data_IF_127125537820
#
_entry.id   IF_127125537820
#
_cell.length_a   1.000
_cell.length_b   1.000
_cell.length_c   1.000
_cell.angle_alpha   90.00
_cell.angle_beta   90.00
_cell.angle_gamma   90.00
#
_symmetry.space_group_name_H-M   'P 1'
#
loop_
_entity.id
_entity.type
_entity.pdbx_description
1 polymer ?
#
# COMPACT_ATOMS: atom_id res chain seq x y z
N UNK A 1 -10.39 14.44 -17.23
CA UNK A 1 -9.79 13.79 -15.71
C UNK A 1 -9.34 12.48 -16.27
N UNK A 2 -9.25 11.43 -16.96
CA UNK A 2 -8.96 10.23 -17.64
C UNK A 2 -7.53 10.38 -17.51
N UNK A 3 -7.43 11.58 -18.54
CA UNK A 3 -5.88 11.17 -19.02
C UNK A 3 -4.66 11.55 -18.61
N UNK A 4 -5.09 12.95 -17.53
CA UNK A 4 -4.49 13.46 -16.07
C UNK A 4 -3.92 12.15 -15.32
N UNK A 5 -5.24 11.16 -14.84
CA UNK A 5 -4.75 9.90 -14.49
C UNK A 5 -3.93 9.14 -15.21
N UNK A 6 -3.93 8.88 -16.03
CA UNK A 6 -3.70 8.10 -17.03
C UNK A 6 -1.51 8.37 -17.08
N UNK A 7 -1.64 9.51 -17.29
CA UNK A 7 -0.42 10.36 -17.10
C UNK A 7 0.32 10.14 -15.48
N UNK A 8 -0.25 10.60 -14.58
CA UNK A 8 0.26 10.33 -13.40
C UNK A 8 0.53 9.03 -13.18
N UNK A 9 0.13 7.99 -12.86
CA UNK A 9 0.33 6.62 -12.96
C UNK A 9 1.33 5.65 -14.13
N UNK A 10 1.38 6.78 -15.30
CA UNK A 10 2.26 6.28 -16.46
C UNK A 10 3.74 6.04 -15.86
N UNK A 11 4.25 4.89 -16.46
CA UNK A 11 5.44 4.51 -15.79
C UNK A 11 6.70 5.19 -16.58
N UNK A 12 7.07 6.63 -15.65
CA UNK A 12 8.44 7.22 -16.00
C UNK A 12 10.07 6.28 -15.86
N UNK A 13 9.93 5.51 -16.60
CA UNK A 13 11.09 4.62 -16.68
C UNK A 13 12.30 5.62 -17.18
N UNK A 14 12.44 6.41 -16.23
CA UNK A 14 13.73 7.08 -16.46
C UNK A 14 14.72 6.01 -15.14
N UNK A 15 15.91 6.01 -15.73
CA UNK A 15 17.05 5.24 -14.93
C UNK A 15 16.98 4.05 -13.80
N UNK A 16 16.12 2.90 -14.26
CA UNK A 16 16.39 1.74 -13.85
C UNK A 16 17.39 1.41 -12.93
N UNK A 17 19.12 1.66 -14.00
CA UNK A 17 20.25 1.26 -13.42
C UNK A 17 20.34 2.09 -12.14
N UNK A 18 19.86 3.50 -12.56
CA UNK A 18 20.89 4.08 -11.35
C UNK A 18 19.64 3.34 -9.76
N UNK A 19 18.42 3.22 -10.01
CA UNK A 19 17.93 2.46 -8.87
C UNK A 19 18.10 1.16 -8.43
N UNK A 20 18.89 0.57 -8.95
CA UNK A 20 19.58 -0.68 -8.65
C UNK A 20 21.05 -0.25 -7.96
N UNK A 21 21.83 0.71 -8.62
CA UNK A 21 22.94 1.15 -8.09
C UNK A 21 22.57 1.24 -6.52
N UNK A 22 21.55 2.79 -6.13
CA UNK A 22 20.48 2.71 -5.09
C UNK A 22 20.48 1.98 -4.03
N UNK A 23 20.06 0.43 -4.44
CA UNK A 23 19.59 -0.33 -3.53
C UNK A 23 20.95 -1.24 -3.21
N UNK A 24 21.93 -1.56 -4.30
CA UNK A 24 23.20 -1.85 -4.46
C UNK A 24 24.45 -0.98 -3.05
N UNK A 25 24.30 0.25 -3.24
CA UNK A 25 25.38 0.89 -2.09
C UNK A 25 24.12 0.85 -0.65
N UNK A 26 22.97 1.17 -0.82
CA UNK A 26 22.33 0.91 0.76
C UNK A 26 22.14 -0.09 0.96
N UNK A 27 22.95 -0.37 2.32
CA UNK A 27 22.57 -1.82 3.18
C UNK A 27 21.33 -1.35 3.78
N UNK A 28 19.86 -1.94 3.29
CA UNK A 28 18.57 -2.18 3.52
C UNK A 28 18.57 -3.13 5.05
N UNK A 29 17.96 -2.59 5.90
CA UNK A 29 17.67 -3.89 6.95
C UNK A 29 16.93 -5.18 6.78
N UNK A 30 17.49 -6.45 6.96
CA UNK A 30 16.84 -7.71 6.39
C UNK A 30 16.15 -8.15 7.38
N UNK A 31 15.11 -8.96 6.91
CA UNK A 31 14.18 -10.46 8.20
C UNK A 31 15.44 -11.37 8.11
N UNK A 32 14.84 -11.61 9.52
CA UNK A 32 15.97 -13.01 9.64
C UNK A 32 15.30 -13.75 9.55
N UNK A 33 15.74 -15.15 9.40
CA UNK A 33 15.20 -16.74 8.95
C UNK A 33 13.97 -17.06 9.40
N UNK A 34 13.62 -17.00 10.56
CA UNK A 34 12.52 -17.51 11.22
C UNK A 34 11.17 -16.13 10.77
N UNK A 35 11.67 -14.81 10.64
CA UNK A 35 10.80 -13.87 10.02
C UNK A 35 10.09 -14.24 8.55
N UNK A 36 11.58 -14.40 7.84
CA UNK A 36 10.76 -14.77 6.67
C UNK A 36 9.74 -16.10 6.62
N UNK A 37 10.19 -17.48 7.40
CA UNK A 37 9.36 -18.23 7.51
C UNK A 37 7.86 -17.80 7.93
N UNK A 38 8.18 -16.79 9.40
CA UNK A 38 6.46 -16.67 9.77
C UNK A 38 5.68 -15.98 8.34
N UNK A 39 6.01 -14.94 7.40
CA UNK A 39 5.50 -14.48 6.51
C UNK A 39 5.14 -15.18 5.30
N UNK A 40 6.02 -15.92 5.27
CA UNK A 40 5.57 -17.35 3.78
C UNK A 40 4.63 -18.35 4.62
N UNK A 41 4.17 -18.60 5.58
CA UNK A 41 3.59 -19.45 5.59
C UNK A 41 2.15 -19.62 5.29
N UNK A 42 1.67 -20.48 4.95
CA UNK A 42 0.12 -20.81 4.44
C UNK A 42 -0.91 -19.92 5.07
N UNK A 43 -1.59 -19.00 4.42
CA UNK A 43 -2.78 -18.21 4.75
C UNK A 43 -4.05 -19.59 5.27
N UNK A 44 -4.58 -18.86 6.31
CA UNK A 44 -5.47 -19.92 7.30
C UNK A 44 -6.61 -18.74 7.45
N UNK A 45 -7.95 -20.45 7.48
CA UNK A 45 -8.93 -19.91 7.51
C UNK A 45 -9.46 -19.09 8.57
N UNK A 46 -8.72 -18.93 9.88
CA UNK A 46 -8.40 -18.24 10.61
C UNK A 46 -8.06 -16.61 10.72
N UNK A 47 -7.44 -16.82 9.56
CA UNK A 47 -6.60 -14.86 9.43
C UNK A 47 -7.92 -14.58 8.53
N UNK A 48 -8.52 -15.20 7.61
CA UNK A 48 -9.52 -15.03 6.91
C UNK A 48 -10.52 -14.45 7.46
N UNK A 49 -11.66 -15.42 8.36
CA UNK A 49 -12.25 -15.03 9.12
C UNK A 49 -12.26 -13.75 10.54
N UNK A 50 -10.73 -13.72 10.81
CA UNK A 50 -10.46 -12.55 11.18
C UNK A 50 -10.58 -11.42 10.65
N UNK A 51 -10.35 -11.30 9.75
CA UNK A 51 -9.88 -10.12 8.69
C UNK A 51 -11.31 -9.87 8.16
N UNK A 52 -12.30 -10.48 7.90
CA UNK A 52 -13.75 -10.20 7.36
C UNK A 52 -14.23 -9.89 8.79
N UNK A 53 -14.09 -10.47 9.85
CA UNK A 53 -14.76 -9.98 11.22
C UNK A 53 -14.80 -8.15 11.17
N UNK A 54 -13.21 -7.74 10.86
CA UNK A 54 -13.24 -6.56 11.09
C UNK A 54 -13.15 -5.59 9.67
N UNK A 55 -13.32 -6.43 8.92
CA UNK A 55 -13.95 -5.44 7.98
C UNK A 55 -15.07 -4.40 7.85
N UNK A 56 -14.50 -2.90 7.73
CA UNK A 56 -15.30 -2.09 8.17
C UNK A 56 -17.05 -1.94 7.57
N UNK A 57 -17.93 -1.91 8.28
CA UNK A 57 -18.83 -2.11 7.59
C UNK A 57 -19.35 -0.16 7.45
N UNK A 58 -20.28 -0.03 6.87
CA UNK A 58 -20.69 1.22 6.46
C UNK A 58 -20.07 1.75 4.89
N UNK A 59 -19.33 0.87 4.33
CA UNK A 59 -18.48 1.79 3.37
C UNK A 59 -19.18 1.60 2.02
N UNK A 60 -18.81 2.29 0.97
CA UNK A 60 -18.85 2.00 -0.26
C UNK A 60 -18.53 0.40 -0.69
N UNK A 61 -18.80 -0.16 -1.75
CA UNK A 61 -18.31 -1.61 -1.92
C UNK A 61 -17.42 -0.86 -3.51
N UNK A 62 -16.81 -2.23 -3.61
CA UNK A 62 -16.17 -2.17 -4.93
C UNK A 62 -17.05 -2.28 -6.31
N UNK A 63 -16.38 -2.48 -7.18
CA UNK A 63 -16.94 -2.99 -8.67
C UNK A 63 -17.85 -3.94 -8.73
N UNK A 64 -17.79 -5.05 -7.65
CA UNK A 64 -18.91 -6.34 -7.57
C UNK A 64 -20.26 -5.66 -7.08
N UNK A 65 -19.96 -4.78 -6.58
CA UNK A 65 -20.91 -4.49 -5.69
C UNK A 65 -20.99 -5.25 -4.41
N UNK A 66 -20.34 -6.42 -3.83
CA UNK A 66 -20.25 -6.78 -2.54
C UNK A 66 -20.07 -5.63 -1.38
N UNK A 67 -20.61 -5.41 -0.32
CA UNK A 67 -20.68 -4.68 0.99
C UNK A 67 -19.81 -6.07 1.84
N UNK A 68 -19.18 -4.65 2.98
CA UNK A 68 -18.57 -6.07 4.34
C UNK A 68 -19.31 -6.21 5.01
N UNK A 69 -20.58 -5.96 5.03
CA UNK A 69 -21.99 -6.59 5.81
C UNK A 69 -22.27 -8.13 4.91
N UNK A 70 -21.78 -7.80 3.69
CA UNK A 70 -22.91 -9.62 2.88
C UNK A 70 -21.62 -10.57 3.49
N UNK A 71 -19.67 -9.77 3.26
CA UNK A 71 -18.84 -10.75 3.61
C UNK A 71 -18.64 -11.34 5.13
N UNK A 72 -19.40 -10.77 6.33
CA UNK A 72 -19.47 -10.55 7.76
C UNK A 72 -20.80 -11.63 7.90
N UNK A 73 -21.77 -11.58 6.67
CA UNK A 73 -23.04 -12.28 7.17
C UNK A 73 -22.98 -13.70 6.85
N UNK A 74 -22.29 -14.02 5.66
CA UNK A 74 -22.01 -15.31 4.75
C UNK A 74 -20.17 -15.12 4.83
N UNK A 75 -19.81 -15.33 6.17
CA UNK A 75 -18.17 -15.61 6.81
C UNK A 75 -18.43 -17.19 6.55
N UNK A 76 -19.05 -17.74 6.66
CA UNK A 76 -18.88 -19.55 7.15
C UNK A 76 -18.71 -19.86 5.73
N UNK A 77 -19.48 -19.68 4.68
CA UNK A 77 -19.42 -20.30 3.58
C UNK A 77 -18.39 -19.75 2.69
N UNK A 78 -18.21 -18.49 2.36
CA UNK A 78 -16.92 -17.63 1.94
C UNK A 78 -15.88 -18.04 2.57
N UNK A 79 -15.21 -18.02 3.82
CA UNK A 79 -13.74 -18.37 4.54
C UNK A 79 -13.08 -19.67 3.44
N UNK A 80 -13.91 -21.00 3.25
CA UNK A 80 -13.25 -22.33 2.62
C UNK A 80 -12.87 -21.36 1.26
N UNK A 81 -13.56 -20.93 0.28
CA UNK A 81 -14.06 -20.52 -0.83
C UNK A 81 -12.73 -19.72 -1.28
N UNK A 82 -12.77 -18.54 0.24
CA UNK A 82 -11.31 -17.50 -0.17
C UNK A 82 -9.97 -18.23 0.21
N UNK A 83 -10.15 -18.95 0.79
CA UNK A 83 -8.58 -20.51 1.49
C UNK A 83 -8.22 -20.69 0.14
N UNK A 84 -9.21 -21.48 -0.49
CA UNK A 84 -8.98 -22.26 -1.67
C UNK A 84 -8.02 -21.25 -2.80
N UNK A 85 -8.75 -20.19 -3.30
CA UNK A 85 -8.35 -18.84 -3.87
C UNK A 85 -7.06 -18.06 -3.66
N UNK A 86 -6.95 -18.02 -1.84
CA UNK A 86 -5.55 -17.20 -1.63
C UNK A 86 -4.38 -18.13 -1.64
N UNK A 87 -4.73 -18.94 -1.31
CA UNK A 87 -3.64 -20.37 -1.45
C UNK A 87 -3.03 -20.51 -3.09
N UNK A 88 -3.83 -20.75 -4.03
CA UNK A 88 -3.66 -20.73 -4.97
C UNK A 88 -2.55 -19.41 -5.78
N UNK A 89 -3.71 -18.48 -5.37
CA UNK A 89 -2.69 -17.54 -5.85
C UNK A 89 -0.80 -17.24 -4.87
N UNK A 90 -0.92 -17.87 -3.37
CA UNK A 90 0.50 -17.74 -2.99
C UNK A 90 1.12 -18.97 -3.49
N UNK A 91 0.75 -19.92 -4.31
CA UNK A 91 1.78 -21.00 -4.94
C UNK A 91 2.22 -20.41 -6.41
N UNK A 92 2.29 -19.09 -6.90
CA UNK A 92 2.44 -18.22 -7.92
C UNK A 92 1.36 -18.17 -9.09
N UNK A 93 -0.21 -18.69 -8.71
CA UNK A 93 -1.19 -18.94 -9.21
C UNK A 93 -1.42 -17.04 -9.53
N UNK A 94 -2.78 -16.78 -10.69
CA UNK A 94 -2.99 -15.67 -11.81
C UNK A 94 -3.97 -14.96 -10.89
N UNK A 95 -3.91 -13.46 -10.23
CA UNK A 95 -5.03 -13.11 -10.12
C UNK A 95 -6.46 -13.22 -10.40
N UNK A 96 -7.57 -13.61 -10.66
CA UNK A 96 -8.36 -13.25 -11.13
C UNK A 96 -8.88 -11.73 -11.37
N UNK A 97 -9.54 -11.93 -12.90
CA UNK A 97 -9.20 -10.32 -13.33
C UNK A 97 -10.23 -9.34 -12.68
N UNK A 98 -10.86 -9.86 -11.73
CA UNK A 98 -12.15 -8.86 -11.01
C UNK A 98 -10.92 -8.04 -9.74
N UNK A 99 -9.75 -8.81 -9.58
CA UNK A 99 -8.57 -8.14 -8.54
C UNK A 99 -7.75 -7.53 -8.90
N UNK A 100 -7.77 -7.24 -10.66
CA UNK A 100 -7.00 -6.00 -11.12
C UNK A 100 -7.46 -4.92 -11.17
N UNK A 101 -8.49 -4.87 -11.27
CA UNK A 101 -9.65 -3.84 -11.75
C UNK A 101 -9.53 -2.74 -10.03
N UNK A 102 -9.68 -1.54 -10.39
CA UNK A 102 -9.94 -0.91 -9.29
C UNK A 102 -11.27 0.12 -9.78
N UNK A 103 -12.10 1.16 -8.57
CA UNK A 103 -12.66 2.02 -9.39
C UNK A 103 -11.93 3.51 -8.39
N UNK A 104 -11.76 4.20 -9.27
CA UNK A 104 -10.93 5.25 -8.65
C UNK A 104 -12.39 6.71 -8.51
N UNK A 105 -12.65 6.98 -7.25
CA UNK A 105 -13.35 7.76 -6.75
C UNK A 105 -12.70 8.95 -6.54
N UNK A 106 -12.92 10.22 -7.21
CA UNK A 106 -12.11 11.70 -6.82
C UNK A 106 -12.99 12.36 -5.71
N UNK A 107 -12.24 12.65 -4.69
CA UNK A 107 -12.57 13.21 -3.17
C UNK A 107 -12.28 14.62 -3.93
N UNK A 108 -12.89 15.68 -3.50
CA UNK A 108 -12.27 17.05 -3.38
C UNK A 108 -11.85 17.11 -2.33
N UNK A 109 -10.09 17.70 -2.18
CA UNK A 109 -9.48 18.37 -1.06
C UNK A 109 -10.25 19.57 -0.64
N UNK A 110 -10.47 19.49 0.81
CA UNK A 110 -10.50 20.69 2.02
C UNK A 110 -10.15 21.72 1.38
N UNK A 111 -11.09 23.29 0.90
CA UNK A 111 -10.46 24.27 0.87
C UNK A 111 -9.76 24.33 -0.61
N UNK A 112 -9.82 23.77 -1.38
CA UNK A 112 -9.54 23.83 -2.69
C UNK A 112 -10.76 24.23 -3.39
N UNK A 113 -10.15 24.80 -4.58
CA UNK A 113 -12.06 24.88 -5.80
C UNK A 113 -11.69 23.63 -7.00
N UNK A 114 -13.00 23.82 -7.69
CA UNK A 114 -13.17 22.82 -8.60
C UNK A 114 -12.75 22.76 -9.71
N UNK A 115 -11.89 23.08 -10.24
CA UNK A 115 -11.29 23.02 -11.72
C UNK A 115 -10.03 22.77 -11.89
N UNK A 116 -9.13 22.61 -10.52
CA UNK A 116 -8.04 21.71 -10.71
C UNK A 116 -8.25 20.23 -10.62
N UNK A 117 -7.23 19.63 -11.64
CA UNK A 117 -7.12 18.17 -11.26
C UNK A 117 -6.33 17.94 -10.23
N UNK A 118 -5.69 18.93 -9.76
CA UNK A 118 -4.85 18.45 -8.70
C UNK A 118 -5.41 19.21 -7.25
N UNK A 119 -6.56 19.52 -7.09
CA UNK A 119 -7.43 19.59 -6.12
C UNK A 119 -8.46 18.07 -5.33
N UNK A 120 -7.94 17.45 -6.33
CA UNK A 120 -8.69 15.71 -6.16
C UNK A 120 -7.84 14.85 -5.31
N UNK A 121 -8.35 14.51 -4.60
CA UNK A 121 -7.65 12.25 -4.40
C UNK A 121 -8.45 11.31 -4.93
N UNK A 122 -7.40 10.56 -5.60
CA UNK A 122 -8.21 9.53 -6.08
C UNK A 122 -8.10 8.14 -4.92
N UNK A 123 -9.50 8.03 -4.98
CA UNK A 123 -9.34 7.36 -3.58
C UNK A 123 -10.12 5.74 -4.74
N UNK A 124 -9.56 4.65 -4.42
CA UNK A 124 -9.83 3.48 -5.06
C UNK A 124 -10.80 2.64 -4.05
N UNK A 125 -12.09 2.07 -4.50
CA UNK A 125 -12.86 0.99 -4.61
C UNK A 125 -12.42 -0.27 -4.89
N UNK A 126 -12.24 -0.58 -4.26
CA UNK A 126 -11.45 -2.34 -4.78
C UNK A 126 -12.55 -3.72 -4.07
N UNK A 127 -12.64 -4.45 -4.66
CA UNK A 127 -13.63 -5.56 -4.07
C UNK A 127 -13.12 -6.00 -2.43
N UNK A 128 -13.88 -6.82 -2.03
CA UNK A 128 -13.48 -6.77 -0.22
C UNK A 128 -13.13 -7.79 -0.02
N UNK A 129 -12.81 -9.06 -0.93
CA UNK A 129 -12.17 -10.04 -1.30
C UNK A 129 -10.93 -9.48 -1.78
N UNK A 130 -10.41 -8.89 -2.59
CA UNK A 130 -9.14 -8.36 -2.81
C UNK A 130 -8.56 -7.27 -1.28
N UNK A 131 -9.50 -6.89 -0.83
CA UNK A 131 -9.07 -6.21 0.72
C UNK A 131 -8.50 -7.13 1.41
N UNK A 132 -9.25 -7.76 1.71
CA UNK A 132 -9.04 -9.31 2.84
C UNK A 132 -7.53 -9.65 2.45
N UNK A 133 -7.53 -10.59 1.41
CA UNK A 133 -6.32 -10.64 0.74
C UNK A 133 -4.84 -9.24 1.19
N UNK A 134 -5.25 -7.99 0.86
CA UNK A 134 -4.11 -7.32 1.12
C UNK A 134 -4.35 -7.22 2.60
N UNK A 135 -4.99 -7.15 3.31
CA UNK A 135 -5.24 -6.88 4.55
C UNK A 135 -4.40 -7.66 5.67
N UNK A 136 -4.62 -9.53 4.98
CA UNK A 136 -3.54 -10.74 5.51
C UNK A 136 -2.32 -10.46 5.37
N UNK A 137 -1.50 -10.20 4.26
CA UNK A 137 -0.53 -9.62 3.66
C UNK A 137 -0.07 -8.51 4.39
N UNK A 138 -0.89 -7.54 4.96
CA UNK A 138 -0.22 -6.33 5.23
C UNK A 138 -0.10 -6.40 6.92
N UNK A 139 -1.06 -7.17 7.31
CA UNK A 139 -0.62 -8.08 8.74
C UNK A 139 0.30 -8.29 9.28
N UNK A 140 0.96 -9.32 8.13
CA UNK A 140 2.01 -10.21 8.53
C UNK A 140 3.25 -9.09 8.38
N UNK A 141 3.47 -8.52 7.24
CA UNK A 141 4.73 -7.30 7.41
C UNK A 141 4.43 -6.56 8.59
N UNK A 142 3.47 -6.30 9.28
CA UNK A 142 3.30 -5.03 10.09
C UNK A 142 4.20 -5.03 11.55
N UNK A 143 4.27 -6.58 11.48
CA UNK A 143 4.74 -6.83 12.32
C UNK A 143 6.48 -6.60 12.88
N UNK A 144 6.65 -6.94 11.32
CA UNK A 144 8.52 -6.72 11.38
C UNK A 144 8.65 -4.95 10.73
N UNK A 145 8.08 -4.26 10.01
CA UNK A 145 7.62 -2.84 9.68
C UNK A 145 8.77 -1.76 10.77
N UNK A 146 8.46 -1.94 11.88
CA UNK A 146 9.38 -1.04 12.97
C UNK A 146 10.85 -1.50 12.68
N UNK A 147 11.07 -2.80 12.58
CA UNK A 147 12.58 -2.82 12.60
C UNK A 147 12.85 -2.76 11.00
N UNK A 148 12.49 -2.81 9.60
CA UNK A 148 12.78 -2.96 8.22
C UNK A 148 12.79 -0.63 8.31
N UNK A 149 11.73 -0.15 8.60
CA UNK A 149 11.73 1.25 8.55
C UNK A 149 12.76 2.15 9.76
N UNK A 150 13.35 2.75 9.20
CA UNK A 150 14.28 4.16 10.16
C UNK A 150 13.36 4.54 10.62
N UNK A 151 13.96 4.79 12.28
CA UNK A 151 12.89 5.38 12.75
C UNK A 151 13.08 6.95 12.72
N UNK A 152 14.06 7.76 11.95
CA UNK A 152 13.51 8.94 11.42
C UNK A 152 12.21 8.85 10.42
N UNK A 153 11.78 7.95 9.56
CA UNK A 153 10.82 8.26 9.02
C UNK A 153 9.10 8.11 9.49
N UNK A 154 8.65 8.72 10.20
CA UNK A 154 7.68 9.22 11.42
C UNK A 154 6.13 9.30 10.63
N UNK A 155 6.15 9.32 9.18
CA UNK A 155 5.05 9.85 8.53
C UNK A 155 4.27 8.86 8.14
N UNK A 156 4.59 7.42 8.46
CA UNK A 156 3.97 5.84 8.60
C UNK A 156 2.87 5.48 9.41
N UNK A 157 3.23 6.10 10.88
CA UNK A 157 2.81 5.52 11.90
C UNK A 157 1.18 6.88 12.33
N UNK A 158 0.35 5.28 12.77
CA UNK A 158 -1.11 5.87 12.96
C UNK A 158 -0.89 7.35 13.98
N UNK A 159 -2.14 8.17 14.13
CA UNK A 159 -3.12 9.28 15.51
C UNK A 159 -2.01 9.75 16.26
N UNK A 160 -0.82 8.69 16.58
CA UNK A 160 -0.44 9.08 18.33
C UNK A 160 1.33 9.42 17.44
N UNK A 161 1.87 9.41 16.05
CA UNK A 161 3.14 9.78 15.97
C UNK A 161 2.87 11.34 15.48
N UNK A 162 2.10 12.06 14.97
CA UNK A 162 2.65 13.25 15.23
C UNK A 162 2.85 13.90 16.37
N UNK A 163 1.48 13.73 17.70
CA UNK A 163 2.50 14.06 18.72
C UNK A 163 4.17 13.56 19.07
N UNK A 164 4.49 12.44 18.84
CA UNK A 164 5.83 11.94 19.11
C UNK A 164 7.16 12.42 18.14
N UNK A 165 6.22 12.43 16.94
CA UNK A 165 7.22 13.65 15.70
C UNK A 165 7.65 15.18 16.70
N UNK A 166 6.51 15.57 16.91
CA UNK A 166 6.56 17.03 17.33
C UNK A 166 7.38 17.14 18.81
N UNK A 167 7.16 15.42 19.56
CA UNK A 167 8.23 15.56 20.48
C UNK A 167 9.62 15.30 20.44
N UNK A 168 9.99 14.64 19.46
CA UNK A 168 11.20 14.10 19.04
C UNK A 168 12.01 15.86 18.22
N UNK A 169 11.36 16.71 17.57
CA UNK A 169 11.98 17.43 16.85
C UNK A 169 12.01 18.87 17.97
N UNK A 170 10.67 18.59 18.50
CA UNK A 170 11.50 19.77 20.09
C UNK A 170 12.68 19.28 20.83
N UNK A 171 12.64 17.76 20.98
CA UNK A 171 13.73 17.37 21.92
C UNK A 171 15.20 17.85 21.31
N UNK A 172 14.90 17.24 20.15
CA UNK A 172 16.79 17.47 19.09
C UNK A 172 16.88 19.31 19.09
N UNK A 173 15.85 20.09 18.99
CA UNK A 173 15.86 21.63 19.08
C UNK A 173 16.51 21.84 20.29
N UNK A 174 15.61 21.53 21.38
CA UNK A 174 16.35 21.97 23.18
C UNK A 174 17.70 21.26 23.08
N UNK A 175 17.72 20.08 22.16
CA UNK A 175 19.49 19.50 22.71
C UNK A 175 20.45 20.35 21.93
N UNK A 176 20.12 20.87 20.90
CA UNK A 176 21.10 21.89 20.02
C UNK A 176 21.37 23.11 20.91
N UNK A 177 20.09 23.58 20.91
CA UNK A 177 20.11 25.08 21.62
C UNK A 177 21.26 24.69 23.14
N UNK A 178 21.36 23.29 23.54
CA UNK A 178 22.44 23.40 24.94
C UNK A 178 23.51 23.43 24.18
N UNK A 179 24.37 22.98 22.71
CA UNK A 179 25.62 22.67 22.66
C UNK A 179 25.66 24.26 21.97
N UNK A 180 26.48 24.79 22.65
CA UNK A 180 26.44 26.50 23.03
C UNK A 180 28.04 26.56 21.40
N UNK A 181 28.19 25.88 20.88
CA UNK A 181 29.82 25.80 20.16
C UNK A 181 29.67 25.18 18.86
N UNK A 182 28.34 24.56 18.40
CA UNK A 182 28.11 24.10 16.74
C UNK A 182 27.19 24.44 16.22
N UNK A 183 27.26 25.29 15.32
CA UNK A 183 26.07 25.41 14.15
C UNK A 183 25.31 23.79 13.69
N UNK A 184 24.19 23.53 13.69
CA UNK A 184 23.42 22.74 13.50
C UNK A 184 22.31 23.02 12.27
N UNK A 185 21.87 22.15 11.70
CA UNK A 185 20.71 22.44 10.31
C UNK A 185 19.95 21.11 10.46
N UNK A 186 18.72 21.39 10.39
CA UNK A 186 17.10 20.41 10.55
C UNK A 186 16.87 20.31 9.04
N UNK A 187 16.73 19.25 8.92
CA UNK A 187 16.24 19.65 6.97
C UNK A 187 15.22 18.47 7.32
N UNK A 188 13.76 19.16 7.09
CA UNK A 188 12.52 18.62 6.89
C UNK A 188 12.25 17.63 5.23
N UNK A 189 11.93 16.89 4.95
CA UNK A 189 12.00 16.42 3.84
C UNK A 189 10.81 15.87 3.66
N UNK A 190 9.20 16.16 3.04
CA UNK A 190 8.24 15.63 2.21
C UNK A 190 8.25 15.24 1.23
N UNK A 191 7.84 14.24 0.21
CA UNK A 191 7.65 12.99 -0.79
C UNK A 191 6.28 13.69 -1.38
N UNK A 192 6.39 14.73 -2.60
CA UNK A 192 5.28 14.50 -3.34
C UNK A 192 4.55 13.16 -3.84
N UNK A 193 3.97 13.04 -3.44
CA UNK A 193 2.61 12.56 -4.18
C UNK A 193 3.27 10.58 -4.05
N UNK A 194 4.19 10.16 -2.94
CA UNK A 194 4.66 9.24 -2.94
C UNK A 194 3.97 7.55 -3.52
N UNK A 195 2.46 7.99 -2.86
CA UNK A 195 1.95 6.45 -3.30
C UNK A 195 1.47 6.56 -4.49
N UNK A 196 1.49 7.76 -5.77
CA UNK A 196 1.27 7.70 -7.26
C UNK A 196 2.61 7.59 -7.83
N UNK A 197 3.73 7.99 -7.14
CA UNK A 197 5.24 8.00 -8.13
C UNK A 197 5.68 7.16 -7.71
N UNK A 198 5.54 5.73 -6.38
CA UNK A 198 6.39 4.38 -6.77
C UNK A 198 6.29 3.71 -7.94
N UNK A 199 7.66 3.07 -8.37
CA UNK A 199 6.98 2.22 -9.62
C UNK A 199 7.47 0.74 -9.00
N UNK A 200 6.55 -0.12 -9.32
CA UNK A 200 6.52 -1.34 -9.15
C UNK A 200 7.28 -2.57 -9.35
N UNK A 201 8.55 -2.20 -10.44
CA UNK A 201 9.65 -3.27 -9.81
C UNK A 201 10.04 -2.62 -9.36
N UNK A 202 10.96 -1.46 -8.79
CA UNK A 202 11.97 -0.63 -8.13
C UNK A 202 11.29 -1.26 -6.72
N UNK A 203 9.76 -1.00 -6.12
CA UNK A 203 9.29 -1.55 -4.95
C UNK A 203 9.07 -3.13 -5.06
N UNK A 204 9.35 -4.10 -5.89
CA UNK A 204 9.39 -5.44 -5.87
C UNK A 204 10.93 -5.56 -5.11
N UNK A 205 11.65 -5.46 -6.20
CA UNK A 205 13.65 -5.38 -6.19
C UNK A 205 13.52 -5.23 -4.41
N UNK A 206 13.33 -3.32 -3.97
CA UNK A 206 13.49 -3.27 -2.07
C UNK A 206 12.87 -4.35 -1.26
N UNK A 207 11.51 -4.35 -1.87
CA UNK A 207 11.32 -5.86 -1.13
C UNK A 207 11.94 -7.27 -1.41
N UNK A 208 12.52 -7.79 -2.04
CA UNK A 208 13.54 -9.00 -2.52
C UNK A 208 14.89 -8.35 -1.65
N UNK A 209 15.54 -7.43 -1.65
CA UNK A 209 16.68 -6.94 -0.91
C UNK A 209 16.07 -6.54 0.63
N UNK A 210 15.61 -6.59 1.18
CA UNK A 210 14.90 -6.69 2.43
C UNK A 210 14.90 -8.10 3.19
N UNK A 211 15.12 -9.04 1.82
CA UNK A 211 15.01 -10.26 2.63
C UNK A 211 13.58 -11.19 2.20
N UNK A 212 12.82 -10.98 1.86
CA UNK A 212 11.20 -11.30 1.35
C UNK A 212 11.47 -11.86 -0.29
N UNK A 213 10.79 -13.42 0.39
CA UNK A 213 10.98 -14.45 -0.49
C UNK A 213 9.89 -15.18 -0.93
N UNK A 214 9.78 -16.47 -1.36
CA UNK A 214 8.32 -17.13 -1.24
C UNK A 214 7.36 -16.49 -1.26
N UNK A 215 6.09 -17.39 -1.52
CA UNK A 215 4.89 -17.16 -1.35
C UNK A 215 4.30 -15.97 -1.45
N UNK A 216 4.97 -15.40 0.02
CA UNK A 216 4.51 -13.69 0.46
C UNK A 216 5.36 -12.80 -0.91
N UNK A 217 6.16 -13.41 -1.30
CA UNK A 217 6.62 -12.16 -2.77
C UNK A 217 5.85 -12.77 -3.90
N UNK A 218 5.57 -13.87 -3.66
CA UNK A 218 4.60 -13.86 -5.45
C UNK A 218 3.17 -13.17 -4.74
N UNK A 219 2.68 -13.14 -4.08
CA UNK A 219 1.20 -12.35 -3.66
C UNK A 219 1.41 -11.22 -4.20
N UNK A 220 2.84 -10.29 -3.28
CA UNK A 220 2.75 -8.84 -4.04
C UNK A 220 3.29 -8.76 -5.38
N UNK A 221 3.65 -9.81 -5.80
CA UNK A 221 3.79 -9.76 -7.34
C UNK A 221 3.14 -9.59 -8.39
N UNK A 222 2.08 -10.74 -8.03
CA UNK A 222 0.94 -10.98 -8.81
C UNK A 222 -0.21 -9.94 -8.52
N UNK A 223 -0.05 -8.95 -7.60
CA UNK A 223 -0.73 -7.73 -7.14
C UNK A 223 -0.31 -6.52 -8.17
N UNK A 224 0.34 -6.96 -8.27
CA UNK A 224 1.42 -5.28 -9.12
C UNK A 224 1.79 -5.97 -10.52
N UNK A 225 1.11 -6.93 -10.58
CA UNK A 225 1.49 -7.47 -12.91
C UNK A 225 1.03 -6.65 -13.56
N UNK A 226 -0.77 -6.68 -13.57
CA UNK A 226 -1.57 -5.74 -14.20
C UNK A 226 -2.34 -5.16 -13.78
N UNK A 227 -2.06 -4.07 -12.71
CA UNK A 227 -3.42 -3.38 -11.75
C UNK A 227 -3.61 -2.58 -13.12
N UNK A 228 -4.98 -2.29 -13.49
CA UNK A 228 -5.77 -1.47 -14.04
C UNK A 228 -6.87 -0.59 -12.87
N UNK A 229 -7.45 0.25 -13.34
CA UNK A 229 -7.86 1.78 -12.99
C UNK A 229 -9.01 2.32 -13.68
N UNK A 230 -10.51 2.04 -13.55
CA UNK A 230 -11.16 3.09 -13.75
C UNK A 230 -11.87 4.37 -13.49
N UNK A 231 -11.96 5.44 -13.59
CA UNK A 231 -12.17 6.61 -12.90
C UNK A 231 -14.11 6.74 -12.96
N UNK A 232 -14.54 6.81 -12.04
CA UNK A 232 -16.02 7.14 -11.70
C UNK A 232 -16.09 8.76 -11.50
N UNK A 233 -16.62 9.37 -12.56
CA UNK A 233 -16.88 10.52 -12.59
C UNK A 233 -18.23 10.81 -12.94
N UNK A 234 -19.08 11.56 -12.34
CA UNK A 234 -20.64 11.77 -12.55
C UNK A 234 -21.64 10.78 -12.26
N UNK A 235 -20.99 9.40 -11.73
CA UNK A 235 -21.61 8.61 -11.88
C UNK A 235 -21.17 7.44 -12.75
N UNK A 236 -20.33 8.00 -14.21
CA UNK A 236 -20.02 7.20 -15.58
C UNK A 236 -18.85 6.55 -14.57
N UNK A 237 -18.68 5.21 -15.18
CA UNK A 237 -17.30 4.73 -15.47
C UNK A 237 -16.45 5.32 -16.71
N UNK A 238 -15.81 5.33 -16.58
CA UNK A 238 -14.62 5.89 -17.55
C UNK A 238 -13.99 4.74 -18.22
N UNK A 239 -13.29 4.34 -19.59
CA UNK A 239 -12.65 3.52 -20.15
C UNK A 239 -11.23 3.46 -18.90
N UNK A 240 -11.06 2.06 -18.79
CA UNK A 240 -9.92 1.39 -18.07
C UNK A 240 -8.73 2.34 -18.72
N UNK A 241 -6.97 2.13 -17.42
CA UNK A 241 -5.91 2.27 -17.72
C UNK A 241 -5.45 1.40 -17.10
N UNK A 242 -4.21 1.12 -17.48
CA UNK A 242 -2.95 0.49 -16.60
C UNK A 242 -2.71 1.26 -15.43
N UNK A 243 -2.11 0.60 -14.27
CA UNK A 243 -1.43 1.40 -13.20
C UNK A 243 -0.13 0.88 -13.52
N UNK A 244 0.73 1.93 -14.40
CA UNK A 244 2.22 1.19 -14.03
C UNK A 244 2.75 1.42 -13.21
N UNK A 245 2.80 2.60 -12.07
CA UNK A 245 3.19 3.31 -10.93
C UNK A 245 2.38 3.18 -10.04
N UNK A 246 2.62 3.96 -8.75
CA UNK A 246 2.42 3.83 -7.69
C UNK A 246 1.30 3.04 -7.09
N UNK A 247 0.91 2.94 -5.79
CA UNK A 247 0.33 2.23 -4.76
C UNK A 247 -1.35 2.38 -4.65
N UNK A 248 -2.57 1.28 -4.91
CA UNK A 248 -3.56 2.10 -4.65
C UNK A 248 -4.30 3.03 -3.29
N UNK A 249 -4.43 3.90 -3.44
CA UNK A 249 -4.86 4.79 -2.28
C UNK A 249 -6.07 4.03 -1.68
N UNK A 250 -6.50 4.04 -0.48
CA UNK A 250 -7.36 3.22 0.03
C UNK A 250 -7.26 1.60 -0.03
N UNK A 251 -6.10 1.17 -0.27
CA UNK A 251 -5.69 -0.50 -0.45
C UNK A 251 -5.14 -0.39 1.27
N UNK A 252 -5.42 -1.94 1.97
CA UNK A 252 -4.78 -1.91 3.14
C UNK A 252 -3.45 -2.08 3.19
N UNK A 253 -2.40 -2.47 1.86
CA UNK A 253 -1.59 -2.53 1.60
C UNK A 253 -0.73 -1.34 1.92
N UNK A 254 -1.26 -0.35 0.54
CA UNK A 254 -0.17 0.69 0.20
C UNK A 254 0.19 1.62 1.52
N UNK A 255 -0.26 1.61 2.96
CA UNK A 255 0.89 2.21 3.56
C UNK A 255 1.79 1.78 4.50
N UNK A 256 2.40 0.55 3.73
CA UNK A 256 3.29 -0.11 4.57
C UNK A 256 4.18 -0.31 3.09
#
# INVERSE_FOLDING_TARGET
MRDYYKQLYANKMDNLEEREKFLEKHNLPRLNQEEIENINRPITSTEIETVIKNVPTNKSPGPDGFTGEFYQTFREELTPILLKLFQSIAEGGTLPNSFDEAAITLIRKPDKGVTKKENYRPISLMNIDVKILNKIVANRIQQHIKRLIHHHQVGVYRRNARILQYTQIINVIHHINKLKNKNHMSISIDAEKPFEKIQHPFMINTVQKVGIEGTYLNIIKAIYDKPTANIILNGEKLKPFPLRSGTRQGCPLSPL
#
